data_IF_421435863463
#
_entry.id   IF_421435863463
#
_cell.length_a   1.000
_cell.length_b   1.000
_cell.length_c   1.000
_cell.angle_alpha   90.00
_cell.angle_beta   90.00
_cell.angle_gamma   90.00
#
_symmetry.space_group_name_H-M   'P 1'
#
loop_
_entity.id
_entity.type
_entity.pdbx_description
1 polymer ?
#
# COMPACT_ATOMS: atom_id res chain seq x y z
N UNK A 1 25.89 -26.19 -5.84
CA UNK A 1 24.83 -25.08 -6.28
C UNK A 1 25.11 -23.93 -4.68
N UNK A 2 25.19 -22.60 -5.18
CA UNK A 2 25.47 -21.70 -3.82
C UNK A 2 24.08 -21.98 -3.23
N UNK A 3 23.67 -21.44 -2.02
CA UNK A 3 22.70 -21.39 -0.86
C UNK A 3 22.45 -20.14 -0.97
N UNK A 4 21.55 -19.41 -1.03
CA UNK A 4 21.43 -17.95 -0.38
C UNK A 4 20.66 -18.22 0.68
N UNK A 5 21.27 -17.93 1.75
CA UNK A 5 20.52 -17.37 2.84
C UNK A 5 19.42 -16.27 3.39
N UNK A 6 18.68 -16.04 4.15
CA UNK A 6 18.07 -14.64 4.87
C UNK A 6 17.01 -14.04 3.39
N UNK A 7 16.53 -14.88 2.85
CA UNK A 7 15.55 -13.91 1.66
C UNK A 7 14.19 -14.13 2.79
N UNK A 8 13.79 -12.98 2.59
CA UNK A 8 11.98 -12.56 2.89
C UNK A 8 11.00 -12.96 1.23
N UNK A 9 9.91 -13.85 1.64
CA UNK A 9 9.32 -13.43 0.61
C UNK A 9 8.18 -12.62 0.68
N UNK A 10 7.88 -11.42 -0.01
CA UNK A 10 7.18 -10.29 -0.08
C UNK A 10 5.29 -11.49 -0.82
N UNK A 11 4.37 -10.95 -0.49
CA UNK A 11 3.41 -11.30 -1.73
C UNK A 11 1.98 -10.01 -1.20
N UNK A 12 2.35 -9.13 -2.53
CA UNK A 12 0.62 -8.10 -2.65
C UNK A 12 -0.54 -8.56 -1.99
N UNK A 13 -1.06 -7.92 -1.41
CA UNK A 13 -2.37 -8.51 -1.21
C UNK A 13 -3.52 -8.17 -1.93
N UNK A 14 -3.26 -6.96 -2.85
CA UNK A 14 -3.84 -6.64 -3.58
C UNK A 14 -3.91 -7.41 -5.09
N UNK A 15 -2.52 -7.66 -5.93
CA UNK A 15 -2.43 -8.44 -7.01
C UNK A 15 -2.44 -10.02 -6.99
N UNK A 16 -1.58 -10.56 -5.55
CA UNK A 16 -1.41 -11.62 -5.48
C UNK A 16 0.35 -11.62 -5.67
N UNK A 17 1.08 -10.83 -6.81
CA UNK A 17 2.33 -10.62 -6.79
C UNK A 17 3.48 -10.87 -5.96
N UNK A 18 4.97 -11.66 -6.41
CA UNK A 18 5.10 -12.24 -4.91
C UNK A 18 6.64 -11.79 -5.35
N UNK A 19 7.35 -11.47 -4.86
CA UNK A 19 9.02 -10.73 -4.99
C UNK A 19 9.96 -11.87 -3.89
N UNK A 20 11.08 -12.37 -3.63
CA UNK A 20 11.62 -13.04 -2.91
C UNK A 20 13.24 -12.41 -2.77
N UNK A 21 13.56 -11.66 -1.61
CA UNK A 21 14.16 -10.57 -1.43
C UNK A 21 15.59 -11.07 -0.41
N UNK A 22 16.11 -10.73 -0.61
CA UNK A 22 17.61 -10.45 -0.18
C UNK A 22 17.22 -9.85 1.35
N UNK A 23 17.78 -9.59 2.58
CA UNK A 23 17.44 -8.67 3.41
C UNK A 23 18.25 -7.93 3.37
N UNK A 24 17.34 -6.54 3.48
CA UNK A 24 18.40 -5.00 3.01
C UNK A 24 18.57 -5.06 1.88
N UNK A 25 17.97 -5.54 1.06
CA UNK A 25 17.43 -5.64 -0.81
C UNK A 25 16.99 -3.81 -0.76
N UNK A 26 17.49 -3.30 -1.97
CA UNK A 26 16.99 -1.93 -2.72
C UNK A 26 15.38 -1.89 -3.22
N UNK A 27 15.37 -3.37 -3.46
CA UNK A 27 14.00 -3.63 -3.72
C UNK A 27 12.67 -3.99 -2.77
N UNK A 28 13.05 -4.18 -1.49
CA UNK A 28 12.15 -4.16 -0.20
C UNK A 28 11.81 -2.76 -0.29
N UNK A 29 12.26 -1.85 -0.45
CA UNK A 29 11.93 -0.22 -0.50
C UNK A 29 10.76 -0.26 -1.81
N UNK A 30 10.44 -1.25 -2.57
CA UNK A 30 9.40 -1.10 -3.44
C UNK A 30 8.03 -1.50 -2.87
N UNK A 31 8.37 -1.96 -1.31
CA UNK A 31 6.85 -2.71 -0.96
C UNK A 31 7.05 -1.59 0.34
N UNK A 32 5.27 -1.59 0.14
CA UNK A 32 4.87 -0.95 1.08
C UNK A 32 3.40 -1.17 1.75
N UNK A 33 3.74 -0.99 2.79
CA UNK A 33 2.65 -1.48 3.86
C UNK A 33 1.74 0.06 3.84
N UNK A 34 0.69 -0.67 3.82
CA UNK A 34 -0.69 1.14 3.59
C UNK A 34 -1.66 0.60 4.76
N UNK A 35 -1.74 1.66 5.23
CA UNK A 35 -2.82 1.75 6.27
C UNK A 35 -3.86 2.18 6.10
N UNK A 36 -5.47 2.03 6.13
CA UNK A 36 -6.53 2.92 6.23
C UNK A 36 -7.41 2.82 6.82
N UNK A 37 -8.53 4.18 7.53
CA UNK A 37 -9.43 3.68 8.17
C UNK A 37 -10.44 3.66 7.64
N UNK A 38 -11.93 3.20 7.85
CA UNK A 38 -12.70 2.83 7.09
C UNK A 38 -13.87 4.12 8.08
N UNK A 39 -14.98 4.06 7.98
CA UNK A 39 -16.14 4.96 7.68
C UNK A 39 -16.46 4.81 9.55
N UNK A 40 -16.18 3.75 9.69
CA UNK A 40 -16.89 2.79 11.12
C UNK A 40 -15.20 3.57 12.07
N UNK A 41 -13.89 3.33 11.42
CA UNK A 41 -13.30 3.85 12.48
C UNK A 41 -12.00 2.75 12.64
N UNK A 42 -12.51 1.62 11.80
CA UNK A 42 -11.33 0.09 12.14
C UNK A 42 -10.09 0.40 10.70
N UNK A 43 -9.10 -0.08 11.50
CA UNK A 43 -7.84 0.00 10.85
C UNK A 43 -7.81 -1.09 9.86
N UNK A 44 -7.36 -0.72 8.48
CA UNK A 44 -7.00 -2.19 7.86
C UNK A 44 -5.47 -1.88 7.33
N UNK A 45 -4.67 -2.67 7.53
CA UNK A 45 -3.22 -2.78 6.49
C UNK A 45 -3.32 -3.21 5.95
N UNK A 46 -2.23 -3.11 4.51
CA UNK A 46 -2.11 -3.71 3.32
C UNK A 46 -0.46 -4.02 2.98
N UNK A 47 -0.02 -5.03 2.86
CA UNK A 47 1.40 -4.96 2.41
C UNK A 47 1.13 -4.92 0.15
N UNK A 48 1.74 -4.02 0.10
CA UNK A 48 1.17 -3.91 -1.76
C UNK A 48 2.98 -3.86 -2.57
N UNK A 49 2.84 -4.25 -3.96
CA UNK A 49 4.06 -4.01 -4.43
C UNK A 49 3.51 -2.43 -5.06
N UNK A 50 4.78 -1.88 -5.62
CA UNK A 50 5.50 -0.75 -6.19
C UNK A 50 3.98 -0.15 -6.81
N UNK A 51 3.43 -0.86 -7.85
CA UNK A 51 2.12 -0.88 -8.95
C UNK A 51 1.13 0.00 -7.97
N UNK A 52 0.65 -1.55 -7.13
CA UNK A 52 -0.45 -1.10 -6.32
C UNK A 52 -0.73 -0.08 -5.31
N UNK A 53 0.78 -0.25 -4.86
CA UNK A 53 1.27 1.67 -3.94
C UNK A 53 0.27 2.89 -4.82
N UNK A 54 1.68 2.81 -5.97
CA UNK A 54 0.78 4.33 -6.87
C UNK A 54 -0.35 4.21 -7.40
N UNK A 55 -1.22 3.49 -7.74
CA UNK A 55 -2.42 3.10 -7.88
C UNK A 55 -3.18 3.76 -6.32
N UNK A 56 -2.99 3.23 -5.55
CA UNK A 56 -3.48 3.32 -3.98
C UNK A 56 -3.58 4.83 -3.43
N UNK A 57 -1.93 5.48 -3.92
CA UNK A 57 -2.02 6.80 -3.80
C UNK A 57 -2.63 7.54 -4.52
N UNK A 58 -3.38 7.51 -5.88
CA UNK A 58 -3.99 8.49 -6.49
C UNK A 58 -5.54 8.21 -6.25
N UNK A 59 -5.86 6.37 -5.60
CA UNK A 59 -7.10 6.46 -5.10
C UNK A 59 -7.38 7.21 -3.54
N UNK A 60 -6.36 7.19 -2.87
CA UNK A 60 -6.30 7.84 -1.81
C UNK A 60 -6.35 9.98 -2.14
N UNK A 61 -5.93 10.09 -3.08
CA UNK A 61 -5.68 11.89 -3.40
C UNK A 61 -7.01 11.93 -3.68
N UNK A 62 -7.85 11.35 -4.59
CA UNK A 62 -9.07 11.43 -4.88
C UNK A 62 -9.95 11.29 -3.82
N UNK A 63 -10.04 10.50 -3.18
CA UNK A 63 -10.86 10.42 -1.90
C UNK A 63 -10.61 11.43 -0.54
N UNK A 64 -9.58 12.04 -0.77
CA UNK A 64 -9.15 13.43 0.16
C UNK A 64 -9.76 14.60 -0.28
N UNK A 65 -9.77 14.28 -1.99
CA UNK A 65 -10.37 15.87 -2.44
C UNK A 65 -12.09 15.51 -2.51
N UNK A 66 -12.35 14.45 -2.61
CA UNK A 66 -14.12 14.67 -2.13
C UNK A 66 -14.05 14.79 -1.15
N UNK A 67 -13.74 14.33 0.35
CA UNK A 67 -13.70 14.62 1.36
C UNK A 67 -14.07 16.46 1.45
N UNK A 68 -12.54 16.77 1.29
CA UNK A 68 -12.12 17.87 1.30
C UNK A 68 -13.86 19.10 0.61
N UNK A 69 -13.97 18.31 -0.14
CA UNK A 69 -15.28 19.03 -1.64
C UNK A 69 -16.77 19.18 -0.46
N UNK A 70 -16.67 17.85 -0.13
CA UNK A 70 -18.22 17.53 0.85
C UNK A 70 -18.07 18.41 2.42
N UNK A 71 -16.84 18.79 2.91
CA UNK A 71 -16.75 19.60 4.39
C UNK A 71 -17.11 20.88 3.71
N UNK A 72 -16.60 21.58 2.64
CA UNK A 72 -16.41 22.97 2.22
C UNK A 72 -17.97 23.15 1.72
N UNK A 73 -18.93 22.33 1.15
CA UNK A 73 -20.54 22.63 0.78
C UNK A 73 -21.33 22.19 2.30
N UNK A 74 -20.87 22.89 3.30
CA UNK A 74 -22.03 22.68 4.44
C UNK A 74 -22.39 24.48 4.76
N UNK A 75 -22.61 24.83 3.62
CA UNK A 75 -23.45 26.32 3.22
C UNK A 75 -24.08 26.92 2.59
N UNK A 76 -24.42 26.06 1.23
CA UNK A 76 -25.43 26.39 0.53
C UNK A 76 -26.31 25.75 1.00
#
# INVERSE_FOLDING_TARGET
MAKTDNITKYTCDRCGESAYLQQGAAAAGDWREVERFDQYGSKASRLLCKSCTDEYKRLAAQQDAAFQEFMAKKGE
#
